data_IF_419669022305
#
_entry.id   IF_419669022305
#
_cell.length_a   1.000
_cell.length_b   1.000
_cell.length_c   1.000
_cell.angle_alpha   90.00
_cell.angle_beta   90.00
_cell.angle_gamma   90.00
#
_symmetry.space_group_name_H-M   'P 1'
#
loop_
_entity.id
_entity.type
_entity.pdbx_description
1 polymer ?
#
# COMPACT_ATOMS: atom_id res chain seq x y z
N UNK A 1 69.78 -21.12 -15.14
CA UNK A 1 67.98 -21.21 -14.93
C UNK A 1 67.82 -22.50 -14.40
N UNK A 2 67.22 -22.51 -13.30
CA UNK A 2 66.86 -24.02 -12.35
C UNK A 2 66.09 -25.04 -13.58
N UNK A 3 66.32 -26.20 -13.75
CA UNK A 3 65.43 -27.17 -14.32
C UNK A 3 64.47 -27.07 -13.69
N UNK A 4 62.69 -27.57 -13.92
CA UNK A 4 61.76 -27.59 -13.29
C UNK A 4 61.79 -28.83 -12.83
N UNK A 5 61.43 -29.15 -11.81
CA UNK A 5 61.27 -30.36 -11.29
C UNK A 5 60.39 -31.47 -12.10
N UNK A 6 59.58 -30.83 -13.30
CA UNK A 6 58.92 -31.91 -14.00
C UNK A 6 60.01 -32.33 -15.00
N UNK A 7 60.74 -31.25 -15.42
CA UNK A 7 61.97 -31.74 -16.65
C UNK A 7 62.80 -32.48 -16.18
N UNK A 8 63.44 -32.61 -14.94
CA UNK A 8 64.24 -33.61 -13.70
C UNK A 8 63.23 -34.96 -14.09
N UNK A 9 62.25 -34.86 -13.46
CA UNK A 9 61.77 -36.21 -13.39
C UNK A 9 61.65 -36.95 -14.83
N UNK A 10 61.14 -36.15 -16.02
CA UNK A 10 61.33 -37.06 -17.28
C UNK A 10 62.47 -37.45 -17.80
N UNK A 11 63.71 -36.57 -17.46
CA UNK A 11 65.13 -36.70 -17.59
C UNK A 11 65.35 -37.90 -17.06
N UNK A 12 65.67 -38.18 -16.20
CA UNK A 12 65.86 -39.15 -14.88
C UNK A 12 65.25 -40.35 -15.34
N UNK A 13 63.60 -40.47 -15.56
CA UNK A 13 63.04 -41.42 -16.37
C UNK A 13 63.49 -41.70 -17.24
N UNK A 14 64.11 -41.18 -18.23
CA UNK A 14 64.04 -41.49 -19.56
C UNK A 14 65.81 -42.25 -19.36
N UNK A 15 66.46 -41.94 -18.44
CA UNK A 15 68.08 -42.08 -18.19
C UNK A 15 68.18 -43.57 -17.55
N UNK A 16 67.06 -43.89 -16.99
CA UNK A 16 67.06 -45.11 -16.32
C UNK A 16 68.50 -45.57 -15.30
N UNK A 17 68.46 -45.32 -14.34
CA UNK A 17 69.81 -45.25 -13.42
C UNK A 17 69.54 -46.52 -13.07
N UNK A 18 68.42 -47.22 -12.83
CA UNK A 18 68.51 -48.98 -12.66
C UNK A 18 68.84 -49.76 -13.89
N UNK A 19 68.56 -49.24 -14.80
CA UNK A 19 69.01 -50.28 -16.22
C UNK A 19 70.91 -50.17 -16.02
N UNK A 20 70.99 -48.90 -16.17
CA UNK A 20 72.66 -48.14 -15.79
C UNK A 20 73.22 -49.22 -14.72
N UNK A 21 72.86 -49.41 -13.90
CA UNK A 21 73.22 -50.17 -12.46
C UNK A 21 73.25 -51.39 -13.05
N UNK A 22 72.51 -52.24 -13.51
CA UNK A 22 72.60 -53.37 -13.56
C UNK A 22 73.09 -54.14 -14.92
N UNK A 23 73.42 -53.25 -16.09
CA UNK A 23 74.71 -53.41 -16.94
C UNK A 23 75.76 -53.04 -16.62
N UNK A 24 76.24 -52.02 -15.60
CA UNK A 24 77.79 -51.67 -14.80
C UNK A 24 77.53 -52.75 -14.13
N UNK A 25 76.88 -53.64 -12.97
CA UNK A 25 77.11 -54.74 -12.45
C UNK A 25 77.19 -55.95 -13.27
N UNK A 26 76.77 -56.18 -13.97
CA UNK A 26 76.99 -57.56 -14.94
C UNK A 26 78.65 -57.08 -15.99
N UNK A 27 78.99 -55.75 -16.31
CA UNK A 27 80.03 -55.40 -16.46
C UNK A 27 81.02 -55.86 -15.83
N UNK A 28 80.96 -55.23 -14.63
CA UNK A 28 81.95 -55.73 -13.33
C UNK A 28 82.24 -57.41 -12.99
N UNK A 29 81.32 -57.91 -13.09
CA UNK A 29 81.41 -59.48 -12.65
C UNK A 29 82.05 -59.98 -14.38
N UNK A 30 81.65 -59.58 -15.46
CA UNK A 30 83.00 -60.50 -16.46
C UNK A 30 84.19 -59.76 -15.92
N UNK A 31 83.96 -58.84 -16.08
CA UNK A 31 85.72 -57.94 -15.79
C UNK A 31 86.33 -58.55 -14.91
N UNK A 32 85.74 -58.82 -13.86
CA UNK A 32 86.62 -60.03 -12.62
C UNK A 32 87.11 -61.11 -13.27
N UNK A 33 86.32 -61.60 -14.19
CA UNK A 33 86.36 -63.52 -14.61
C UNK A 33 87.34 -62.91 -15.48
N UNK A 34 87.19 -61.82 -16.49
CA UNK A 34 88.74 -61.68 -17.26
C UNK A 34 89.43 -61.85 -16.76
N UNK A 35 90.00 -60.79 -15.02
CA UNK A 35 90.89 -60.83 -14.45
C UNK A 35 92.05 -62.23 -14.49
N UNK A 36 90.82 -63.05 -13.95
CA UNK A 36 91.78 -64.14 -13.54
C UNK A 36 91.62 -64.94 -14.65
N UNK A 37 91.03 -65.34 -15.42
CA UNK A 37 91.72 -65.68 -17.11
C UNK A 37 92.64 -65.03 -17.51
N UNK A 38 93.16 -63.80 -17.53
CA UNK A 38 94.40 -63.32 -18.05
C UNK A 38 95.17 -63.51 -16.93
N UNK A 39 95.00 -63.44 -15.80
CA UNK A 39 96.44 -64.01 -14.59
C UNK A 39 97.00 -65.14 -15.16
N UNK A 40 95.93 -66.21 -15.11
CA UNK A 40 95.91 -67.53 -15.26
C UNK A 40 96.90 -67.47 -16.90
N UNK A 41 96.03 -67.25 -18.08
CA UNK A 41 96.88 -67.23 -19.12
C UNK A 41 98.19 -66.62 -19.16
N UNK A 42 98.40 -65.55 -18.66
CA UNK A 42 99.94 -64.88 -18.38
C UNK A 42 100.27 -65.19 -17.76
N UNK A 43 100.58 -66.72 -16.65
CA UNK A 43 101.22 -67.95 -15.93
C UNK A 43 101.17 -69.22 -16.83
N UNK A 44 100.44 -69.53 -17.41
CA UNK A 44 100.84 -70.44 -18.72
C UNK A 44 101.48 -70.10 -20.09
N UNK A 45 101.67 -68.76 -20.57
CA UNK A 45 102.93 -68.43 -21.33
C UNK A 45 104.16 -68.60 -20.72
N UNK A 46 103.97 -67.60 -19.18
CA UNK A 46 105.41 -67.97 -18.67
C UNK A 46 106.44 -69.07 -18.58
N UNK A 47 105.31 -70.48 -18.34
CA UNK A 47 105.57 -71.29 -18.53
C UNK A 47 106.04 -72.22 -19.41
N UNK A 48 105.32 -72.12 -20.84
CA UNK A 48 105.85 -72.54 -22.16
C UNK A 48 106.76 -71.80 -22.51
N UNK A 49 107.03 -70.73 -22.34
CA UNK A 49 108.69 -69.94 -22.48
C UNK A 49 109.27 -70.11 -21.90
N UNK A 50 109.41 -70.25 -20.54
CA UNK A 50 110.32 -71.40 -19.53
C UNK A 50 110.92 -72.75 -20.13
N UNK A 51 110.03 -73.37 -20.94
CA UNK A 51 110.12 -74.43 -21.55
C UNK A 51 110.56 -75.04 -22.56
N UNK A 52 110.43 -73.75 -23.44
CA UNK A 52 110.63 -73.84 -24.74
C UNK A 52 112.40 -73.02 -24.68
N UNK A 53 112.98 -72.57 -23.86
CA UNK A 53 114.01 -72.11 -23.79
C UNK A 53 115.10 -72.91 -22.65
N UNK A 54 114.20 -74.34 -22.06
CA UNK A 54 114.69 -75.27 -21.98
C UNK A 54 115.07 -76.44 -22.62
N UNK A 55 114.30 -76.92 -23.76
CA UNK A 55 114.12 -77.82 -24.82
C UNK A 55 114.39 -77.46 -26.39
N UNK A 56 115.09 -76.42 -26.39
CA UNK A 56 115.44 -75.62 -27.23
C UNK A 56 117.16 -75.66 -27.62
N UNK A 57 117.66 -75.75 -29.09
CA UNK A 57 119.38 -75.58 -29.05
C UNK A 57 119.60 -74.31 -28.81
N UNK A 58 121.15 -74.14 -28.67
CA UNK A 58 121.70 -72.61 -27.88
C UNK A 58 121.29 -71.53 -29.27
N UNK A 59 121.82 -72.28 -30.66
CA UNK A 59 122.39 -71.64 -31.77
C UNK A 59 120.52 -70.67 -31.98
N UNK A 60 119.53 -71.82 -32.09
CA UNK A 60 118.12 -71.42 -31.89
C UNK A 60 117.65 -70.28 -30.71
N UNK A 61 118.17 -70.49 -30.17
CA UNK A 61 117.97 -69.23 -28.39
C UNK A 61 118.34 -68.11 -29.07
N UNK A 62 119.38 -68.46 -29.43
CA UNK A 62 120.19 -66.64 -29.71
C UNK A 62 119.21 -65.94 -30.35
N UNK A 63 118.80 -66.57 -31.99
CA UNK A 63 117.71 -66.06 -32.64
C UNK A 63 116.50 -65.41 -32.31
N UNK A 64 115.84 -66.24 -31.25
CA UNK A 64 114.64 -65.95 -30.42
C UNK A 64 114.35 -65.31 -29.28
N UNK A 65 115.63 -65.13 -28.76
CA UNK A 65 115.68 -64.39 -27.32
C UNK A 65 115.17 -62.75 -27.62
N UNK A 66 115.87 -62.11 -28.73
CA UNK A 66 115.13 -60.67 -28.89
C UNK A 66 113.74 -60.68 -29.21
N UNK A 67 113.02 -62.09 -29.75
CA UNK A 67 111.99 -61.70 -30.56
C UNK A 67 111.14 -62.04 -29.14
N UNK A 68 111.50 -63.30 -28.36
CA UNK A 68 110.44 -63.27 -26.91
C UNK A 68 110.39 -62.16 -26.26
N UNK A 69 111.77 -61.33 -25.94
CA UNK A 69 111.91 -60.32 -25.28
C UNK A 69 110.84 -58.91 -25.92
N UNK A 70 110.65 -59.09 -26.96
CA UNK A 70 109.74 -57.68 -27.70
C UNK A 70 108.50 -58.42 -27.31
N UNK A 71 108.35 -59.49 -27.71
CA UNK A 71 106.46 -60.17 -26.96
C UNK A 71 106.54 -59.66 -25.52
N UNK A 72 107.53 -60.59 -24.91
CA UNK A 72 107.30 -60.21 -23.32
C UNK A 72 107.04 -58.63 -23.15
N UNK A 73 107.83 -57.69 -23.63
CA UNK A 73 107.74 -55.89 -23.35
C UNK A 73 105.64 -55.75 -23.93
N UNK A 74 105.45 -56.24 -25.31
CA UNK A 74 104.41 -55.40 -25.76
C UNK A 74 103.01 -56.09 -24.69
N UNK A 75 103.30 -57.57 -24.31
CA UNK A 75 102.19 -58.17 -23.52
C UNK A 75 102.36 -57.59 -22.23
N UNK A 76 103.44 -57.32 -21.54
CA UNK A 76 103.42 -56.33 -20.21
C UNK A 76 102.77 -54.99 -20.50
N UNK A 77 103.34 -53.90 -21.58
CA UNK A 77 102.67 -52.97 -21.93
C UNK A 77 100.90 -53.35 -21.46
N UNK A 78 100.53 -54.19 -22.72
CA UNK A 78 98.96 -54.41 -23.09
C UNK A 78 98.59 -55.15 -21.50
N UNK A 79 99.34 -55.44 -20.82
CA UNK A 79 98.49 -55.83 -19.40
C UNK A 79 98.37 -54.76 -18.59
N UNK A 80 99.79 -53.55 -18.38
CA UNK A 80 99.58 -52.44 -17.88
C UNK A 80 98.48 -51.20 -18.56
N UNK A 81 98.08 -51.31 -19.74
CA UNK A 81 97.09 -50.36 -20.01
C UNK A 81 95.61 -51.03 -19.57
N UNK A 82 95.31 -52.31 -19.52
CA UNK A 82 94.23 -52.97 -19.28
C UNK A 82 94.33 -53.07 -17.70
N UNK A 83 94.76 -52.72 -17.27
CA UNK A 83 94.77 -52.83 -15.62
C UNK A 83 94.54 -51.55 -15.19
N UNK A 84 95.05 -50.74 -15.80
CA UNK A 84 94.74 -49.15 -15.60
C UNK A 84 93.43 -48.87 -16.01
N UNK A 85 92.81 -49.51 -17.29
CA UNK A 85 91.49 -49.03 -17.87
C UNK A 85 90.39 -49.85 -16.94
N UNK A 86 90.54 -51.19 -16.52
CA UNK A 86 89.91 -51.85 -15.70
C UNK A 86 89.90 -51.53 -14.29
N UNK A 87 90.97 -50.73 -13.64
CA UNK A 87 90.74 -49.78 -12.37
C UNK A 87 90.05 -48.59 -12.62
N UNK A 88 90.08 -47.75 -13.65
CA UNK A 88 89.61 -46.65 -14.20
C UNK A 88 87.91 -46.99 -13.87
N UNK A 89 87.54 -47.94 -14.77
CA UNK A 89 85.99 -48.44 -15.13
C UNK A 89 85.47 -48.82 -13.48
N UNK A 90 86.13 -49.77 -12.19
CA UNK A 90 86.02 -49.66 -11.18
C UNK A 90 85.79 -48.67 -10.38
N UNK A 91 86.41 -47.51 -10.65
CA UNK A 91 86.47 -46.66 -9.60
C UNK A 91 84.89 -45.63 -10.08
N UNK A 92 84.76 -46.12 -11.59
CA UNK A 92 82.92 -45.04 -11.58
C UNK A 92 82.33 -45.49 -11.10
N UNK A 93 82.34 -47.55 -11.66
CA UNK A 93 81.70 -48.28 -10.84
C UNK A 93 80.65 -48.18 -9.76
N UNK A 94 81.61 -48.03 -8.75
CA UNK A 94 81.82 -47.69 -7.44
C UNK A 94 80.89 -46.72 -6.58
N UNK A 95 81.10 -45.60 -7.60
CA UNK A 95 80.13 -44.12 -7.23
C UNK A 95 78.95 -44.69 -7.62
N UNK A 96 78.44 -45.08 -8.71
CA UNK A 96 77.39 -45.23 -9.51
C UNK A 96 76.67 -46.22 -8.79
N UNK A 97 76.95 -47.45 -8.24
CA UNK A 97 76.03 -48.92 -7.77
C UNK A 97 75.52 -48.64 -6.53
N UNK A 98 75.78 -47.80 -5.33
CA UNK A 98 74.98 -47.33 -4.34
C UNK A 98 74.49 -45.82 -4.62
N UNK A 99 74.08 -44.97 -5.66
CA UNK A 99 73.33 -44.02 -5.80
C UNK A 99 71.70 -44.21 -5.84
N UNK A 100 71.11 -44.02 -5.36
CA UNK A 100 69.58 -44.24 -5.09
C UNK A 100 68.67 -43.62 -6.03
N UNK A 101 68.33 -44.24 -6.92
CA UNK A 101 67.46 -43.50 -7.68
C UNK A 101 66.27 -42.39 -7.73
N UNK A 102 66.85 -41.23 -8.22
CA UNK A 102 66.03 -39.99 -7.86
C UNK A 102 64.64 -39.95 -8.27
N UNK A 103 64.35 -40.58 -9.11
CA UNK A 103 63.07 -40.57 -9.73
C UNK A 103 61.90 -40.68 -8.62
N UNK A 104 61.43 -41.76 -7.48
CA UNK A 104 60.73 -41.65 -6.75
C UNK A 104 60.94 -40.37 -5.89
N UNK A 105 61.73 -39.76 -5.71
CA UNK A 105 61.46 -38.39 -5.00
C UNK A 105 61.72 -37.42 -5.55
N UNK A 106 61.50 -37.48 -7.05
CA UNK A 106 61.35 -36.23 -7.87
C UNK A 106 59.93 -36.74 -8.69
N UNK A 107 59.22 -37.53 -8.51
CA UNK A 107 57.88 -38.06 -8.84
C UNK A 107 57.19 -36.99 -7.33
N UNK A 108 57.31 -37.98 -6.00
CA UNK A 108 57.18 -37.00 -5.15
C UNK A 108 56.72 -35.62 -4.96
N UNK A 109 58.02 -35.01 -5.27
CA UNK A 109 58.11 -33.39 -5.51
C UNK A 109 57.33 -32.67 -6.52
N UNK A 110 56.88 -33.71 -7.80
CA UNK A 110 55.89 -33.41 -8.22
C UNK A 110 54.79 -33.30 -7.75
N UNK A 111 54.07 -34.20 -7.29
CA UNK A 111 52.86 -34.49 -6.88
C UNK A 111 52.98 -33.56 -5.80
N UNK A 112 53.64 -33.13 -4.79
CA UNK A 112 53.38 -32.08 -3.96
C UNK A 112 53.30 -31.06 -4.22
N UNK A 113 54.03 -30.55 -5.51
CA UNK A 113 53.64 -29.12 -6.15
C UNK A 113 52.41 -28.77 -6.46
N UNK A 114 51.91 -29.93 -7.31
CA UNK A 114 50.62 -29.99 -7.70
C UNK A 114 49.46 -29.73 -6.17
N UNK A 115 49.81 -30.39 -5.28
CA UNK A 115 48.84 -30.74 -4.26
C UNK A 115 48.96 -28.90 -3.75
N UNK A 116 50.31 -28.60 -3.72
CA UNK A 116 50.48 -27.19 -3.20
C UNK A 116 49.68 -26.21 -3.64
N UNK A 117 49.82 -25.94 -5.35
CA UNK A 117 48.84 -25.45 -5.93
C UNK A 117 47.49 -25.63 -5.71
N UNK A 118 46.94 -26.65 -5.85
CA UNK A 118 45.92 -26.64 -5.81
C UNK A 118 44.99 -26.49 -4.35
N UNK A 119 46.32 -26.29 -2.94
CA UNK A 119 45.74 -26.04 -1.99
C UNK A 119 45.83 -24.09 -1.92
N UNK A 120 46.51 -23.37 -2.67
CA UNK A 120 46.32 -22.29 -2.06
C UNK A 120 45.31 -21.38 -3.40
N UNK A 121 45.04 -22.99 -4.35
CA UNK A 121 43.44 -22.04 -5.10
C UNK A 121 42.05 -22.10 -4.36
N UNK A 122 42.28 -23.36 -3.48
CA UNK A 122 41.34 -23.43 -2.63
C UNK A 122 41.04 -22.64 -1.14
N UNK A 123 42.65 -22.18 -0.61
CA UNK A 123 42.93 -21.19 0.38
C UNK A 123 41.96 -20.23 -0.21
N UNK A 124 42.29 -19.05 -1.32
CA UNK A 124 41.90 -17.97 -1.74
C UNK A 124 40.61 -17.96 -2.40
N UNK A 125 40.17 -19.76 -2.68
CA UNK A 125 38.41 -19.27 -3.03
C UNK A 125 37.60 -19.48 -1.49
N UNK A 126 38.22 -20.01 -0.41
CA UNK A 126 37.96 -19.71 0.61
C UNK A 126 37.55 -18.45 1.61
N UNK A 127 38.50 -17.69 1.29
CA UNK A 127 39.16 -16.73 1.63
C UNK A 127 38.13 -15.29 1.22
N UNK A 128 37.60 -15.37 -0.59
CA UNK A 128 36.53 -14.41 -0.73
C UNK A 128 34.94 -15.07 -0.37
N UNK A 129 34.69 -16.56 0.01
CA UNK A 129 33.49 -17.06 0.04
C UNK A 129 33.42 -16.51 1.71
N UNK A 130 34.25 -16.44 2.45
CA UNK A 130 34.14 -15.46 3.79
C UNK A 130 34.01 -14.36 3.70
N UNK A 131 34.20 -13.68 2.85
CA UNK A 131 34.12 -12.07 2.68
C UNK A 131 33.18 -11.86 2.30
N UNK A 132 32.59 -12.71 1.15
CA UNK A 132 30.95 -12.66 0.47
C UNK A 132 29.75 -12.80 1.61
N UNK A 133 30.82 -13.74 2.93
CA UNK A 133 29.75 -14.60 3.57
C UNK A 133 29.31 -13.14 4.53
N UNK A 134 30.30 -12.48 4.73
CA UNK A 134 31.05 -11.00 5.90
C UNK A 134 29.63 -10.01 5.40
N UNK A 135 29.90 -9.92 3.85
CA UNK A 135 29.08 -8.98 3.16
C UNK A 135 27.48 -9.21 3.62
N UNK A 136 27.27 -10.78 3.46
CA UNK A 136 25.93 -10.72 3.11
C UNK A 136 24.83 -10.59 4.63
N UNK A 137 26.07 -11.13 5.95
CA UNK A 137 25.51 -10.92 7.32
C UNK A 137 25.64 -9.37 7.25
N UNK A 138 26.51 -8.59 6.95
CA UNK A 138 26.02 -7.26 7.20
C UNK A 138 24.86 -6.61 6.47
N UNK A 139 24.82 -6.63 4.96
CA UNK A 139 23.46 -6.86 4.41
C UNK A 139 22.15 -7.72 5.68
N UNK A 140 21.96 -8.58 5.99
CA UNK A 140 20.56 -8.99 6.59
C UNK A 140 20.92 -8.38 7.76
N UNK A 141 21.91 -7.79 8.46
CA UNK A 141 21.77 -6.59 9.52
C UNK A 141 21.14 -5.64 9.17
N UNK A 142 21.41 -4.89 8.03
CA UNK A 142 20.51 -4.02 7.81
C UNK A 142 19.74 -3.72 7.16
N UNK A 143 19.37 -4.87 6.52
CA UNK A 143 17.33 -5.29 6.23
C UNK A 143 16.86 -5.61 7.42
N UNK A 144 17.20 -6.24 8.59
CA UNK A 144 16.64 -6.69 10.13
C UNK A 144 16.53 -5.32 11.19
N UNK A 145 17.41 -4.13 10.74
CA UNK A 145 16.99 -2.86 11.21
C UNK A 145 15.79 -1.93 10.35
N UNK A 146 16.25 -2.15 9.40
CA UNK A 146 14.92 -1.44 8.14
C UNK A 146 13.34 -1.93 9.11
N UNK A 147 13.42 -3.58 8.73
CA UNK A 147 12.14 -4.13 9.70
C UNK A 147 11.83 -3.12 10.87
N UNK A 148 12.54 -3.37 11.89
CA UNK A 148 12.54 -2.15 13.14
C UNK A 148 11.82 -1.60 12.35
N UNK A 149 12.38 -0.13 12.46
CA UNK A 149 12.08 0.99 11.33
C UNK A 149 10.61 0.81 10.78
N UNK A 150 10.28 0.05 10.31
CA UNK A 150 8.89 -0.01 9.05
C UNK A 150 7.80 -0.77 9.93
N UNK A 151 8.08 -1.02 11.40
CA UNK A 151 7.20 -1.45 12.26
C UNK A 151 6.94 -0.35 13.12
N UNK A 152 7.76 0.53 13.51
CA UNK A 152 8.20 1.63 14.22
C UNK A 152 6.76 2.70 13.26
N UNK A 153 7.24 2.90 12.05
CA UNK A 153 6.49 3.73 11.34
C UNK A 153 5.45 3.28 11.32
N UNK A 154 5.05 2.22 10.83
CA UNK A 154 3.62 1.45 10.85
C UNK A 154 2.30 1.83 11.91
N UNK A 155 3.25 1.27 13.54
CA UNK A 155 2.43 1.96 14.51
C UNK A 155 2.54 3.64 14.34
N UNK A 156 3.40 3.95 14.07
CA UNK A 156 2.68 5.40 14.30
C UNK A 156 1.86 6.09 13.00
N UNK A 157 1.69 5.89 12.25
CA UNK A 157 0.69 5.30 11.27
C UNK A 157 -0.75 5.23 11.75
N UNK A 158 -0.98 4.05 12.49
CA UNK A 158 -2.23 3.61 13.39
C UNK A 158 -2.60 4.35 14.25
N UNK A 159 -1.55 5.29 15.54
CA UNK A 159 -1.73 6.45 16.18
C UNK A 159 -2.03 7.81 15.52
N UNK A 160 -1.87 8.12 14.70
CA UNK A 160 -1.97 9.16 13.79
C UNK A 160 -3.80 8.67 13.00
N UNK A 161 -4.23 7.88 12.46
CA UNK A 161 -5.50 7.25 12.11
C UNK A 161 -6.49 6.69 13.35
N UNK A 162 -5.83 6.67 14.31
CA UNK A 162 -7.00 6.50 15.44
C UNK A 162 -7.04 7.84 15.98
N UNK A 163 -6.10 8.46 16.07
CA UNK A 163 -6.58 10.06 16.52
C UNK A 163 -7.40 11.04 16.09
N UNK A 164 -7.02 10.86 14.20
CA UNK A 164 -8.05 11.52 13.34
C UNK A 164 -9.52 11.14 13.46
N UNK A 165 -9.39 9.75 13.36
CA UNK A 165 -11.08 8.96 13.72
C UNK A 165 -11.43 9.60 14.66
N UNK A 166 -10.89 10.11 16.03
CA UNK A 166 -11.49 9.84 17.66
C UNK A 166 -11.76 11.58 17.41
N UNK A 167 -10.46 12.68 16.92
CA UNK A 167 -11.08 13.65 16.12
C UNK A 167 -12.32 13.93 15.49
N UNK A 168 -12.71 13.32 14.83
CA UNK A 168 -13.79 13.39 13.49
C UNK A 168 -15.11 12.93 14.24
N UNK A 169 -15.02 11.78 14.95
CA UNK A 169 -16.26 11.32 15.65
C UNK A 169 -16.48 12.10 16.49
N UNK A 170 -15.74 12.96 17.45
CA UNK A 170 -16.06 14.33 18.42
C UNK A 170 -16.91 14.97 18.29
N UNK A 171 -16.33 15.71 16.49
CA UNK A 171 -16.61 17.36 15.63
C UNK A 171 -17.75 16.32 15.04
N UNK A 172 -18.02 14.95 14.72
CA UNK A 172 -19.57 14.44 14.23
C UNK A 172 -20.28 14.48 15.77
N UNK A 173 -19.97 14.59 16.49
CA UNK A 173 -20.77 14.02 18.10
C UNK A 173 -21.44 15.75 18.35
N UNK A 174 -20.57 16.95 18.34
CA UNK A 174 -20.56 18.15 18.79
C UNK A 174 -21.66 18.90 17.49
N UNK A 175 -21.29 18.32 16.46
CA UNK A 175 -22.05 19.02 15.49
C UNK A 175 -23.71 18.63 15.36
N UNK A 176 -23.85 16.70 15.91
CA UNK A 176 -25.14 16.82 15.93
C UNK A 176 -26.12 17.07 17.30
N UNK A 177 -25.01 17.16 18.42
CA UNK A 177 -25.76 17.85 19.78
C UNK A 177 -26.16 19.26 19.38
N UNK A 178 -25.20 20.07 18.73
CA UNK A 178 -25.50 21.59 18.21
C UNK A 178 -27.13 21.43 17.09
N UNK A 179 -26.86 20.77 16.26
CA UNK A 179 -28.29 20.35 15.50
C UNK A 179 -29.19 20.13 16.41
N UNK A 180 -29.44 19.05 17.29
CA UNK A 180 -30.50 18.68 18.00
C UNK A 180 -30.38 20.28 19.21
N UNK A 181 -29.89 20.34 19.57
CA UNK A 181 -30.77 21.90 20.37
C UNK A 181 -31.62 22.82 19.28
N UNK A 182 -30.72 23.04 17.94
CA UNK A 182 -31.34 24.15 17.25
C UNK A 182 -32.64 23.59 16.83
N UNK A 183 -32.67 22.07 16.95
CA UNK A 183 -33.90 21.76 16.56
C UNK A 183 -34.99 21.60 17.80
N UNK A 184 -34.56 21.61 18.64
CA UNK A 184 -35.52 21.81 20.45
C UNK A 184 -35.88 22.72 20.36
N UNK A 185 -34.92 23.90 20.07
CA UNK A 185 -35.06 25.52 20.01
C UNK A 185 -36.23 25.88 18.82
N UNK A 186 -35.81 25.43 17.54
CA UNK A 186 -37.08 25.67 16.88
C UNK A 186 -38.49 25.29 17.21
N UNK A 187 -38.57 23.88 17.63
CA UNK A 187 -39.66 23.26 17.65
C UNK A 187 -40.34 24.09 19.10
N UNK A 188 -39.29 24.64 20.19
CA UNK A 188 -39.95 25.32 21.13
C UNK A 188 -40.74 26.64 20.73
N UNK A 189 -39.88 26.88 19.61
CA UNK A 189 -40.42 28.18 18.92
C UNK A 189 -41.81 28.12 18.28
N UNK A 190 -41.61 26.81 17.53
CA UNK A 190 -43.27 26.73 16.74
C UNK A 190 -44.32 26.40 17.67
N UNK A 191 -43.76 25.73 18.70
CA UNK A 191 -44.91 25.20 20.01
C UNK A 191 -45.60 26.36 20.20
N UNK A 192 -45.04 27.55 20.81
CA UNK A 192 -45.17 28.94 21.54
C UNK A 192 -45.74 29.68 20.46
N UNK A 193 -45.41 29.83 18.62
CA UNK A 193 -46.55 30.28 17.80
C UNK A 193 -47.83 29.94 17.77
N UNK A 194 -47.48 28.19 17.33
CA UNK A 194 -49.06 28.03 17.79
C UNK A 194 -49.96 27.99 18.16
N UNK A 195 -49.34 27.97 20.09
CA UNK A 195 -49.93 28.45 20.84
C UNK A 195 -50.93 29.83 21.06
N UNK A 196 -50.11 30.56 20.95
CA UNK A 196 -50.29 31.70 20.34
C UNK A 196 -51.32 32.25 19.34
N UNK A 197 -51.35 31.44 17.86
CA UNK A 197 -51.97 31.50 17.28
C UNK A 197 -53.27 31.06 17.50
N UNK A 198 -53.02 29.46 18.16
CA UNK A 198 -54.71 28.99 18.70
C UNK A 198 -55.14 30.11 19.69
N UNK A 199 -54.84 30.35 20.51
CA UNK A 199 -55.35 31.64 21.58
C UNK A 199 -56.22 32.80 20.72
N UNK A 200 -55.35 33.32 19.26
CA UNK A 200 -56.05 34.33 19.24
C UNK A 200 -57.01 34.07 18.10
N UNK A 201 -57.11 33.10 17.69
CA UNK A 201 -57.88 32.30 16.79
C UNK A 201 -59.23 31.71 18.02
N UNK A 202 -59.40 31.33 18.95
CA UNK A 202 -60.27 31.17 20.06
C UNK A 202 -60.72 32.42 20.59
N UNK A 203 -60.26 33.66 20.87
CA UNK A 203 -60.01 34.85 20.60
C UNK A 203 -61.19 35.33 19.72
N UNK A 204 -60.44 35.55 18.69
CA UNK A 204 -61.57 35.45 17.42
C UNK A 204 -62.83 34.83 16.99
N UNK A 205 -62.79 33.13 17.61
CA UNK A 205 -64.43 32.46 17.37
C UNK A 205 -64.97 33.19 18.10
N UNK A 206 -64.44 33.70 19.48
CA UNK A 206 -66.10 33.95 21.14
C UNK A 206 -66.24 35.18 20.20
N UNK A 207 -65.37 36.54 19.65
CA UNK A 207 -65.77 37.76 19.32
C UNK A 207 -66.76 37.48 17.83
N UNK A 208 -66.93 36.23 17.07
CA UNK A 208 -67.50 36.16 16.02
C UNK A 208 -68.88 35.39 16.62
N UNK A 209 -68.51 34.67 17.42
CA UNK A 209 -70.08 34.40 17.99
C UNK A 209 -71.11 35.31 18.95
N UNK A 210 -69.74 35.38 19.52
CA UNK A 210 -70.36 37.32 20.47
C UNK A 210 -71.46 38.36 19.25
N UNK A 211 -70.51 38.65 18.07
CA UNK A 211 -71.47 39.35 17.29
C UNK A 211 -72.38 38.92 16.41
N UNK A 212 -72.62 37.10 16.40
CA UNK A 212 -73.62 36.80 15.57
C UNK A 212 -74.84 37.19 16.57
N UNK A 213 -74.22 36.79 18.08
CA UNK A 213 -75.42 36.65 18.74
C UNK A 213 -76.22 38.51 18.76
N UNK A 214 -75.49 39.07 18.89
CA UNK A 214 -76.06 40.35 19.18
C UNK A 214 -76.55 41.03 17.81
N UNK A 215 -76.29 40.32 15.86
CA UNK A 215 -76.67 40.90 14.87
C UNK A 215 -78.72 39.92 15.47
N UNK A 216 -78.37 38.73 16.00
CA UNK A 216 -79.37 38.10 15.81
C UNK A 216 -80.20 38.81 16.69
N UNK A 217 -79.63 39.54 17.91
CA UNK A 217 -80.31 40.22 19.05
C UNK A 217 -80.96 41.34 18.21
N UNK A 218 -79.94 42.17 17.47
CA UNK A 218 -80.58 43.72 16.58
C UNK A 218 -81.80 43.07 15.94
N UNK A 219 -81.69 42.01 14.77
CA UNK A 219 -82.61 41.41 14.02
C UNK A 219 -84.02 41.12 14.46
N UNK A 220 -83.98 40.93 16.10
CA UNK A 220 -85.03 40.54 16.72
C UNK A 220 -86.03 41.40 17.02
N UNK A 221 -85.10 42.67 17.91
CA UNK A 221 -85.38 43.91 17.97
C UNK A 221 -85.69 44.82 16.82
N UNK A 222 -85.29 44.68 15.67
CA UNK A 222 -85.75 45.08 14.56
C UNK A 222 -87.09 44.76 14.08
N UNK A 223 -87.62 43.48 13.72
CA UNK A 223 -88.15 43.14 13.06
C UNK A 223 -89.39 43.11 14.04
N UNK A 224 -89.19 43.46 15.52
CA UNK A 224 -90.42 43.69 16.74
C UNK A 224 -90.85 45.25 16.19
N UNK A 225 -89.83 45.81 16.27
CA UNK A 225 -90.04 47.37 16.00
C UNK A 225 -90.65 47.60 14.58
N UNK A 226 -90.44 46.96 13.53
CA UNK A 226 -91.28 46.84 12.65
C UNK A 226 -92.71 46.47 12.57
N UNK A 227 -93.01 45.33 13.04
CA UNK A 227 -94.19 45.08 13.82
C UNK A 227 -95.25 45.86 14.75
N UNK A 228 -94.74 46.58 15.47
CA UNK A 228 -94.81 47.93 16.23
C UNK A 228 -95.50 49.32 15.07
N UNK A 229 -94.23 49.06 14.24
CA UNK A 229 -94.86 50.54 13.63
C UNK A 229 -95.71 50.30 12.75
N UNK A 230 -95.69 49.28 11.94
CA UNK A 230 -97.11 48.89 11.00
C UNK A 230 -98.12 48.47 11.58
N UNK A 231 -98.39 48.05 13.22
CA UNK A 231 -99.65 48.32 13.82
C UNK A 231 -100.08 49.88 14.03
N UNK A 232 -99.12 50.39 14.61
CA UNK A 232 -99.18 51.97 14.49
C UNK A 232 -99.41 52.61 13.08
N UNK A 233 -99.18 52.33 12.22
CA UNK A 233 -99.78 53.02 11.45
C UNK A 233 -100.83 52.16 10.57
N UNK A 234 -101.76 50.94 11.11
CA UNK A 234 -102.66 50.80 11.01
C UNK A 234 -103.58 51.02 12.01
N UNK A 235 -103.16 51.35 13.23
CA UNK A 235 -104.57 52.28 14.22
C UNK A 235 -104.38 53.51 13.90
N UNK A 236 -103.57 54.21 13.07
CA UNK A 236 -103.29 55.81 12.33
C UNK A 236 -104.39 55.66 11.73
N UNK A 237 -104.39 54.81 10.77
CA UNK A 237 -105.39 54.40 9.32
C UNK A 237 -106.81 54.39 9.85
N UNK A 238 -107.12 53.65 10.95
CA UNK A 238 -108.14 53.47 11.76
C UNK A 238 -108.88 54.92 12.50
N UNK A 239 -107.97 55.51 13.36
CA UNK A 239 -108.13 56.73 13.98
C UNK A 239 -108.74 57.98 12.36
N UNK A 240 -107.52 57.67 11.87
CA UNK A 240 -108.13 58.89 10.77
C UNK A 240 -109.57 58.96 9.38
N UNK A 241 -109.97 57.21 9.54
CA UNK A 241 -111.29 56.85 9.02
C UNK A 241 -112.40 57.75 10.28
N UNK A 242 -112.11 57.25 11.55
CA UNK A 242 -113.41 57.19 12.52
C UNK A 242 -113.22 59.03 12.52
N UNK A 243 -111.99 60.01 12.11
CA UNK A 243 -112.28 61.45 12.08
C UNK A 243 -112.88 61.73 10.92
N UNK A 244 -112.81 61.19 9.56
CA UNK A 244 -113.42 61.43 8.07
C UNK A 244 -115.48 60.88 8.53
N UNK A 245 -115.17 59.57 9.54
CA UNK A 245 -116.85 59.54 9.62
C UNK A 245 -117.28 60.54 10.40
N UNK A 246 -116.91 61.19 11.29
CA UNK A 246 -117.57 62.53 12.15
C UNK A 246 -117.35 63.66 11.43
N UNK A 247 -116.46 63.82 10.33
CA UNK A 247 -116.18 65.19 9.63
C UNK A 247 -117.86 64.96 9.14
N UNK A 248 -118.32 63.36 8.22
CA UNK A 248 -119.11 63.73 7.46
C UNK A 248 -120.83 63.74 7.84
N UNK A 249 -120.78 63.13 9.28
CA UNK A 249 -121.75 63.66 10.24
C UNK A 249 -122.11 64.97 10.44
N UNK A 250 -121.22 65.24 10.93
CA UNK A 250 -121.02 67.37 11.41
C UNK A 250 -121.45 67.60 9.56
N UNK A 251 -120.60 67.44 8.57
CA UNK A 251 -121.36 68.20 7.17
C UNK A 251 -122.74 68.21 7.24
N UNK A 252 -123.16 66.63 7.21
CA UNK A 252 -124.63 66.72 7.34
C UNK A 252 -125.26 67.33 7.84
N UNK A 253 -125.22 67.55 9.18
CA UNK A 253 -125.82 68.31 10.02
C UNK A 253 -126.14 69.93 9.35
N UNK A 254 -124.62 70.49 9.14
CA UNK A 254 -124.35 71.40 8.74
C UNK A 254 -125.50 71.88 7.27
N UNK A 255 -125.47 71.00 6.69
CA UNK A 255 -125.80 71.18 5.51
C UNK A 255 -128.26 71.35 5.58
N UNK A 256 -128.44 70.58 6.58
CA UNK A 256 -130.12 70.43 7.47
C UNK A 256 -130.18 72.10 7.99
N UNK A 257 -129.39 71.94 9.28
CA UNK A 257 -129.70 73.58 9.57
C UNK A 257 -129.40 74.72 8.42
N UNK A 258 -128.25 74.75 7.06
CA UNK A 258 -128.75 76.01 6.57
C UNK A 258 -129.90 75.90 5.46
N UNK A 259 -130.32 74.67 5.05
CA UNK A 259 -131.68 74.35 4.47
C UNK A 259 -133.10 74.95 5.58
N UNK A 260 -132.90 74.74 6.73
CA UNK A 260 -133.79 74.97 7.66
C UNK A 260 -133.95 77.15 7.82
N UNK A 261 -132.65 77.62 7.80
CA UNK A 261 -131.76 78.49 7.96
C UNK A 261 -133.16 79.83 6.83
N UNK A 262 -132.73 79.58 5.39
CA UNK A 262 -133.53 79.47 4.31
C UNK A 262 -134.52 79.57 3.97
N UNK A 263 -135.21 78.48 4.49
CA UNK A 263 -137.03 78.17 4.78
C UNK A 263 -137.21 79.40 5.84
N UNK A 264 -136.90 79.77 6.66
CA UNK A 264 -137.05 80.79 7.81
C UNK A 264 -137.26 82.07 6.95
N UNK A 265 -136.39 82.34 6.01
CA UNK A 265 -136.01 83.90 5.46
C UNK A 265 -136.85 84.01 4.63
N UNK A 266 -137.41 82.98 3.87
CA UNK A 266 -138.59 83.14 2.72
C UNK A 266 -139.82 83.55 3.73
N UNK A 267 -139.99 82.79 4.91
CA UNK A 267 -141.50 83.13 5.06
C UNK A 267 -141.54 84.54 5.80
N UNK A 268 -140.28 84.94 6.48
CA UNK A 268 -140.12 86.61 7.05
C UNK A 268 -140.58 87.55 5.78
N UNK A 269 -139.80 87.01 4.69
CA UNK A 269 -140.02 88.40 3.43
C UNK A 269 -141.67 88.32 2.68
N UNK A 270 -142.47 87.22 2.96
CA UNK A 270 -143.98 87.08 2.99
C UNK A 270 -144.77 87.82 3.70
N UNK A 271 -143.80 87.62 5.13
CA UNK A 271 -144.77 88.43 6.29
C UNK A 271 -144.77 90.31 6.12
N UNK A 272 -143.66 90.12 5.62
CA UNK A 272 -143.15 91.70 5.64
C UNK A 272 -144.10 92.83 4.23
N UNK A 273 -144.53 91.91 2.88
CA UNK A 273 -145.03 92.61 2.04
C UNK A 273 -146.69 92.31 2.58
N UNK A 274 -147.01 91.54 3.42
CA UNK A 274 -148.55 91.53 3.55
C UNK A 274 -148.77 92.75 4.93
N UNK A 275 -147.78 93.39 5.57
CA UNK A 275 -147.61 94.30 6.54
C UNK A 275 -148.32 95.83 5.95
N UNK A 276 -147.74 95.53 5.06
CA UNK A 276 -147.28 97.53 4.47
C UNK A 276 -148.80 97.47 3.29
N UNK A 277 -149.82 96.87 2.91
CA UNK A 277 -151.03 96.99 2.40
C UNK A 277 -151.99 97.35 3.56
N UNK A 278 -151.65 97.20 4.57
CA UNK A 278 -152.81 97.49 6.06
C UNK A 278 -152.89 98.33 6.80
N UNK A 279 -151.96 99.56 6.41
CA UNK A 279 -151.53 100.29 7.38
C UNK A 279 -151.50 101.98 6.45
N UNK A 280 -152.23 102.70 5.78
CA UNK A 280 -153.11 103.87 5.75
C UNK A 280 -153.94 103.74 4.99
N UNK A 281 -155.03 103.81 5.08
CA UNK A 281 -156.59 104.49 4.22
C UNK A 281 -157.58 104.57 5.64
N UNK A 282 -157.71 105.71 6.12
CA UNK A 282 -158.38 106.10 7.37
C UNK A 282 -158.48 106.27 8.75
N UNK A 283 -158.19 107.85 9.27
CA UNK A 283 -159.27 108.64 9.95
C UNK A 283 -159.11 109.83 9.48
N UNK A 284 -160.36 110.55 9.01
CA UNK A 284 -160.38 111.93 9.57
C UNK A 284 -161.37 112.36 10.70
N UNK A 285 -162.29 113.12 10.85
CA UNK A 285 -161.81 114.77 10.51
C UNK A 285 -162.01 115.69 11.59
N UNK A 286 -161.21 117.16 11.57
CA UNK A 286 -162.28 118.13 11.59
C UNK A 286 -161.19 119.59 11.82
N UNK A 287 -162.18 120.93 11.10
CA UNK A 287 -161.63 122.14 11.56
C UNK A 287 -161.00 122.38 10.02
#
# INVERSE_FOLDING_TARGET
MAANVGSMFQYWKRFDLQQLQRELDATATVLANRQDESEQSRKRLIEQSREFKKNTPEDLRKHVAPLLKSFQGEIDALSKRSKEAEAAFLNVYKRLIDVPDPVPALDLGQQLQLKVQRLHDIETENQKLRETLEEYNKEFAEVKNQEVTIKALKEKIREYEQTLKNQAETIALEKEQKLQNDFAEKERKLQETQMSTTSKLEEAEHKVQSLQTALEKTRTELFDLKTKYDEEITAKADEIEMIMTDLERANQRAEVAQREAETLREQLSSANHSLQLASQIQKAPDV
#
